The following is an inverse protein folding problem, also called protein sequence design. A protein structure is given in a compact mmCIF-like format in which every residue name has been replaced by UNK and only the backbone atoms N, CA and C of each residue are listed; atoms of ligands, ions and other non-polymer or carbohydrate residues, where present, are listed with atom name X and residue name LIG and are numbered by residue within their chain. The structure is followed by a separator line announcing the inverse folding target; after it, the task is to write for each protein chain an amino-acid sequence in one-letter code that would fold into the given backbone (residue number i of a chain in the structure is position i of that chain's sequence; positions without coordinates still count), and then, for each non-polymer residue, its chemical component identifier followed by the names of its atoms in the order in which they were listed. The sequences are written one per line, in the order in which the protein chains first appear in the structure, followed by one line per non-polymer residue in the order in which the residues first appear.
data_IF_848367557829
#
_entry.id   IF_848367557829
#
_cell.length_a   1.000
_cell.length_b   1.000
_cell.length_c   1.000
_cell.angle_alpha   90.00
_cell.angle_beta   90.00
_cell.angle_gamma   90.00
#
_symmetry.space_group_name_H-M   'P 1'
#
loop_
_entity.id
_entity.type
_entity.pdbx_description
1 polymer ?
#
# COMPACT_ATOMS: atom_id res chain seq x y z
N UNK A 1 31.75 -0.80 -19.15
CA UNK A 1 30.85 -1.45 -18.92
C UNK A 1 29.55 -1.30 -18.72
N UNK A 2 28.49 -0.98 -19.87
CA UNK A 2 27.40 -0.76 -19.41
C UNK A 2 26.57 -1.64 -18.39
N UNK A 3 26.01 -1.10 -17.32
CA UNK A 3 25.19 -1.63 -16.23
C UNK A 3 24.00 -1.50 -17.11
N UNK A 4 23.51 -3.09 -16.89
CA UNK A 4 22.32 -3.25 -17.16
C UNK A 4 21.50 -3.00 -15.50
N UNK A 5 20.82 -1.92 -15.15
CA UNK A 5 20.01 -2.31 -14.03
C UNK A 5 18.48 -2.92 -14.57
N UNK A 6 18.76 -4.03 -14.21
CA UNK A 6 17.37 -4.74 -14.11
C UNK A 6 16.76 -3.88 -13.20
N UNK A 7 15.31 -2.96 -13.78
CA UNK A 7 14.55 -2.65 -13.12
C UNK A 7 13.22 -3.92 -11.97
N UNK A 8 13.87 -4.19 -10.64
CA UNK A 8 13.02 -5.01 -9.84
C UNK A 8 11.93 -4.29 -9.46
N UNK A 9 10.46 -4.37 -9.89
CA UNK A 9 9.75 -3.73 -9.77
C UNK A 9 8.95 -4.91 -8.60
N UNK A 10 8.47 -4.56 -7.79
CA UNK A 10 7.90 -4.76 -6.46
C UNK A 10 6.53 -4.15 -6.10
N UNK A 11 5.55 -5.39 -6.16
CA UNK A 11 4.37 -4.83 -6.04
C UNK A 11 3.33 -5.56 -4.51
N UNK A 12 3.08 -4.51 -4.12
CA UNK A 12 2.41 -4.71 -2.52
C UNK A 12 1.15 -4.49 -2.22
N UNK A 13 0.55 -5.85 -1.88
CA UNK A 13 -1.01 -5.30 -2.19
C UNK A 13 -1.43 -5.50 -0.05
N UNK A 14 -1.91 -3.79 0.65
CA UNK A 14 -1.87 -3.68 1.39
C UNK A 14 -3.56 -4.39 1.89
N UNK A 15 -3.36 -4.44 2.71
CA UNK A 15 -5.11 -4.56 3.67
C UNK A 15 -5.01 -3.67 4.21
N UNK A 16 -6.43 -2.88 4.26
CA UNK A 16 -6.21 -1.66 5.14
C UNK A 16 -7.97 -1.78 5.86
N UNK A 17 -7.66 -2.01 6.86
CA UNK A 17 -9.35 -1.72 7.95
C UNK A 17 -9.58 -0.61 8.09
N UNK A 18 -10.53 0.42 7.94
CA UNK A 18 -10.85 1.46 7.86
C UNK A 18 -12.54 1.58 8.40
N UNK A 19 -12.67 2.84 8.89
CA UNK A 19 -14.00 2.75 9.29
C UNK A 19 -14.59 4.27 9.33
N UNK A 20 -15.97 4.64 8.82
CA UNK A 20 -15.95 6.24 9.30
C UNK A 20 -16.12 6.98 10.49
N UNK A 21 -17.16 6.01 11.60
CA UNK A 21 -17.29 6.60 12.73
C UNK A 21 -17.05 5.38 13.71
N UNK A 22 -16.57 5.30 15.11
CA UNK A 22 -16.63 4.25 15.75
C UNK A 22 -18.04 3.50 15.73
N UNK A 23 -19.01 3.88 15.50
CA UNK A 23 -20.15 3.18 15.81
C UNK A 23 -20.67 2.32 14.62
N UNK A 24 -19.87 2.68 13.72
CA UNK A 24 -19.82 2.27 12.06
C UNK A 24 -18.85 0.67 11.60
N UNK A 25 -19.60 -0.40 11.05
CA UNK A 25 -18.87 -1.49 11.16
C UNK A 25 -17.44 -1.36 10.83
N UNK A 26 -16.81 -1.91 10.95
CA UNK A 26 -15.35 -1.79 10.13
C UNK A 26 -15.35 -2.14 8.53
N UNK A 27 -14.66 -1.93 8.13
CA UNK A 27 -14.60 -1.62 6.09
C UNK A 27 -13.20 -2.33 5.81
N UNK A 28 -13.02 -3.41 4.65
CA UNK A 28 -11.52 -3.70 3.98
C UNK A 28 -11.66 -3.00 2.96
N UNK A 29 -10.63 -2.43 2.89
CA UNK A 29 -10.14 -2.12 1.48
C UNK A 29 -8.42 -2.16 1.07
N UNK A 30 -8.32 -2.66 -0.27
CA UNK A 30 -7.11 -2.96 -0.61
C UNK A 30 -6.25 -1.90 -1.39
N UNK A 31 -5.13 -1.33 -0.92
CA UNK A 31 -4.02 -0.52 -1.46
C UNK A 31 -3.08 -1.05 -1.69
N UNK A 32 -2.78 -1.07 -3.79
CA UNK A 32 -1.57 -1.53 -4.32
C UNK A 32 -0.36 -0.57 -4.21
N UNK A 33 0.47 -0.60 -3.76
CA UNK A 33 1.60 -0.06 -3.94
C UNK A 33 2.76 -0.95 -4.45
N UNK A 34 3.13 0.25 -6.00
CA UNK A 34 4.25 0.08 -7.23
C UNK A 34 5.65 0.45 -6.31
N UNK A 35 7.08 0.00 -6.53
CA UNK A 35 7.78 0.49 -6.51
C UNK A 35 9.41 -0.10 -7.04
N UNK A 36 10.17 0.80 -7.70
CA UNK A 36 11.52 -0.20 -7.85
C UNK A 36 12.10 -0.69 -7.05
N UNK A 37 12.35 -0.43 -5.67
CA UNK A 37 12.86 -0.68 -5.03
C UNK A 37 12.42 -1.73 -3.68
N UNK A 38 12.84 -2.47 -3.17
CA UNK A 38 12.34 -3.46 -2.09
C UNK A 38 12.00 -2.12 -0.71
N UNK A 39 10.90 -2.16 -0.61
CA UNK A 39 10.13 -1.36 0.46
C UNK A 39 10.21 -1.89 1.59
N UNK A 40 10.28 -1.32 3.01
CA UNK A 40 10.35 -1.90 4.66
C UNK A 40 8.75 -1.74 4.90
N UNK A 41 8.78 -1.98 6.11
CA UNK A 41 7.11 -2.14 6.56
C UNK A 41 6.73 -0.53 6.71
N UNK A 42 7.86 0.40 7.31
CA UNK A 42 7.04 1.38 7.97
C UNK A 42 7.44 2.54 6.64
N UNK A 43 8.40 1.96 5.36
CA UNK A 43 7.67 2.68 4.27
C UNK A 43 6.20 2.42 3.73
N UNK A 44 6.02 0.94 3.83
CA UNK A 44 4.73 0.60 2.81
C UNK A 44 3.23 0.87 3.98
N UNK A 45 3.10 1.26 5.42
CA UNK A 45 2.80 1.82 5.98
C UNK A 45 2.66 3.63 5.71
N UNK A 46 3.59 4.02 5.24
CA UNK A 46 3.70 5.90 5.01
C UNK A 46 3.09 5.72 3.52
N UNK A 47 3.19 5.16 2.88
CA UNK A 47 3.22 4.68 1.22
C UNK A 47 1.74 4.94 1.41
N UNK A 48 1.00 4.01 1.93
CA UNK A 48 -0.68 3.55 2.46
C UNK A 48 -0.95 4.93 2.71
N UNK A 49 -0.43 5.69 3.98
CA UNK A 49 -1.19 7.07 4.48
C UNK A 49 -1.45 8.04 3.38
N UNK A 50 -0.17 7.79 2.56
CA UNK A 50 -0.18 8.95 1.87
C UNK A 50 -1.23 8.92 0.54
N UNK A 51 -1.50 7.63 0.05
CA UNK A 51 -2.68 7.24 -0.56
C UNK A 51 -4.07 7.09 -0.06
N UNK A 52 -4.40 7.54 1.55
CA UNK A 52 -4.87 7.32 1.98
C UNK A 52 -5.69 8.78 2.57
N UNK A 53 -4.91 9.57 2.41
CA UNK A 53 -5.34 10.97 2.62
C UNK A 53 -6.27 11.52 1.05
N UNK A 54 -5.58 11.20 -0.17
CA UNK A 54 -5.93 11.44 -1.07
C UNK A 54 -7.32 10.80 -1.78
N UNK A 55 -7.64 9.71 -0.63
CA UNK A 55 -8.94 9.02 -0.81
C UNK A 55 -9.69 9.68 0.29
N UNK A 56 -9.49 9.80 1.24
CA UNK A 56 -10.04 10.53 2.27
C UNK A 56 -11.03 12.28 1.74
N UNK A 57 -9.87 12.79 1.44
CA UNK A 57 -10.58 14.14 0.50
C UNK A 57 -12.04 13.68 -0.47
N UNK A 58 -12.41 12.40 -0.64
CA UNK A 58 -13.55 11.63 -1.09
C UNK A 58 -14.54 11.39 -0.03
N UNK A 59 -13.70 10.31 0.82
CA UNK A 59 -14.71 9.25 1.90
C UNK A 59 -14.55 9.39 3.65
N UNK A 60 -13.51 10.75 3.75
CA UNK A 60 -13.73 10.88 5.48
C UNK A 60 -13.55 9.51 6.14
N UNK A 61 -12.87 8.44 6.03
CA UNK A 61 -12.81 7.15 6.71
C UNK A 61 -11.57 7.42 7.32
N UNK A 62 -10.99 7.09 8.62
CA UNK A 62 -10.29 6.61 9.46
C UNK A 62 -9.75 5.26 9.14
N UNK A 63 -8.51 5.11 9.17
CA UNK A 63 -7.45 3.94 8.84
C UNK A 63 -7.31 3.47 10.50
N UNK A 64 -8.11 2.22 10.50
CA UNK A 64 -7.61 1.50 12.06
C UNK A 64 -6.94 0.59 12.42
N UNK A 65 -6.33 0.14 11.22
CA UNK A 65 -5.48 -1.25 11.16
C UNK A 65 -4.64 -1.28 9.11
N UNK A 66 -3.27 -1.19 8.95
CA UNK A 66 -2.78 -1.86 8.55
C UNK A 66 -2.27 -3.00 8.12
N UNK A 67 -2.29 -3.90 7.58
CA UNK A 67 -1.94 -5.41 6.94
C UNK A 67 -1.10 -5.54 5.98
N UNK A 68 0.31 -5.50 5.95
CA UNK A 68 0.98 -4.95 4.76
C UNK A 68 0.89 -7.00 4.03
N UNK A 69 0.57 -7.08 3.25
CA UNK A 69 0.51 -8.43 2.44
C UNK A 69 1.69 -8.32 1.30
N UNK A 70 2.81 -8.70 1.14
CA UNK A 70 3.63 -8.84 -0.25
C UNK A 70 2.88 -9.95 -1.00
N UNK A 71 2.59 -9.46 -1.86
CA UNK A 71 2.99 -10.08 -3.38
C UNK A 71 4.09 -9.72 -4.08
N UNK A 72 5.12 -10.20 -4.56
CA UNK A 72 6.33 -9.99 -5.06
C UNK A 72 5.87 -10.93 -6.14
N UNK A 73 5.73 -9.84 -7.78
CA UNK A 73 5.43 -10.46 -8.75
C UNK A 73 7.31 -9.99 -9.42
N UNK A 74 7.66 -11.02 -9.27
CA UNK A 74 8.60 -11.13 -10.51
C UNK A 74 8.27 -10.72 -11.80
N UNK A 75 8.55 -9.76 -12.72
CA UNK A 75 8.62 -9.73 -13.85
C UNK A 75 9.83 -10.20 -14.82
N UNK A 76 10.41 -11.27 -14.41
CA UNK A 76 10.86 -11.81 -15.27
C UNK A 76 11.07 -11.17 -16.82
N UNK A 77 11.81 -11.04 -17.62
CA UNK A 77 11.69 -10.82 -19.09
C UNK A 77 13.34 -11.80 -19.10
#
# INVERSE_FOLDING_TARGET
GKSYALSKEFMYKVKVESRLKPDVPMTERFVNIMSDVPMTGAMIEQAVTEKWAEYEDYTAEAIEKIVPWTAIHRTLE
#
